data_IF_564255994608
#
_entry.id   IF_564255994608
#
_cell.length_a   1.000
_cell.length_b   1.000
_cell.length_c   1.000
_cell.angle_alpha   90.00
_cell.angle_beta   90.00
_cell.angle_gamma   90.00
#
_symmetry.space_group_name_H-M   'P 1'
#
loop_
_entity.id
_entity.type
_entity.pdbx_description
1 polymer ?
#
# COMPACT_ATOMS: atom_id res chain seq x y z
N UNK A 1 -27.82 -37.79 -16.62
CA UNK A 1 -26.49 -37.08 -16.46
C UNK A 1 -26.36 -35.94 -15.03
N UNK A 2 -25.30 -36.46 -14.39
CA UNK A 2 -25.23 -35.69 -13.00
C UNK A 2 -24.05 -34.48 -13.49
N UNK A 3 -25.09 -33.25 -12.91
CA UNK A 3 -23.91 -32.11 -12.85
C UNK A 3 -22.91 -32.03 -12.11
N UNK A 4 -21.77 -32.15 -12.69
CA UNK A 4 -20.05 -31.91 -12.06
C UNK A 4 -20.19 -30.92 -11.78
N UNK A 5 -20.39 -30.66 -10.17
CA UNK A 5 -19.93 -29.04 -9.77
C UNK A 5 -18.38 -29.11 -9.81
N UNK A 6 -17.84 -27.89 -10.85
CA UNK A 6 -16.66 -27.32 -10.79
C UNK A 6 -16.44 -26.22 -10.02
N UNK A 7 -15.95 -26.78 -8.94
CA UNK A 7 -15.37 -25.71 -7.37
C UNK A 7 -14.05 -24.81 -8.60
N UNK A 8 -14.31 -24.04 -8.62
CA UNK A 8 -13.26 -23.04 -9.27
C UNK A 8 -12.32 -22.58 -7.68
N UNK A 9 -10.50 -22.49 -8.36
CA UNK A 9 -10.20 -22.01 -7.24
C UNK A 9 -9.77 -20.24 -7.07
N UNK A 10 -10.06 -19.74 -5.90
CA UNK A 10 -10.25 -18.33 -5.99
C UNK A 10 -8.56 -18.19 -5.79
N UNK A 11 -7.45 -18.35 -5.49
CA UNK A 11 -6.63 -18.22 -5.78
C UNK A 11 -5.32 -19.06 -6.70
N UNK A 12 -4.55 -18.94 -7.31
CA UNK A 12 -3.45 -19.87 -8.17
C UNK A 12 -2.43 -20.01 -7.08
N UNK A 13 -1.85 -21.21 -7.34
CA UNK A 13 -0.75 -21.77 -6.66
C UNK A 13 0.53 -20.87 -6.38
N UNK A 14 0.45 -19.95 -7.20
CA UNK A 14 1.77 -18.70 -7.44
C UNK A 14 1.72 -18.05 -6.06
N UNK A 15 3.12 -16.97 -6.08
CA UNK A 15 2.72 -16.28 -5.00
C UNK A 15 2.59 -14.68 -5.76
N UNK A 16 2.28 -14.11 -4.77
CA UNK A 16 1.59 -12.57 -4.76
C UNK A 16 2.41 -11.63 -4.20
N UNK A 17 2.67 -10.43 -5.05
CA UNK A 17 3.35 -9.67 -4.42
C UNK A 17 2.72 -8.52 -4.15
N UNK A 18 2.81 -7.57 -2.72
CA UNK A 18 2.65 -6.63 -2.05
C UNK A 18 2.93 -5.09 -2.81
N UNK A 19 2.46 -4.49 -2.77
CA UNK A 19 2.88 -2.85 -3.08
C UNK A 19 2.70 -1.91 -1.88
N UNK A 20 3.34 -1.26 -2.04
CA UNK A 20 3.38 0.42 -1.27
C UNK A 20 3.32 1.47 -2.12
N UNK A 21 2.43 2.29 -2.48
CA UNK A 21 2.43 3.37 -3.37
C UNK A 21 1.18 5.04 -3.01
N UNK A 22 2.08 6.02 -3.36
CA UNK A 22 0.60 7.21 -3.53
C UNK A 22 0.65 7.71 -4.91
N UNK A 23 -0.32 8.11 -5.28
CA UNK A 23 -0.97 8.84 -6.59
C UNK A 23 -1.84 10.09 -6.10
N UNK A 24 -1.29 11.54 -6.61
CA UNK A 24 -2.40 12.59 -6.59
C UNK A 24 -3.05 12.36 -8.10
N UNK A 25 -3.67 13.27 -8.18
CA UNK A 25 -4.63 13.37 -9.08
C UNK A 25 -4.09 13.76 -10.79
N UNK A 26 -3.00 14.28 -10.87
CA UNK A 26 -1.96 14.34 -11.73
C UNK A 26 -0.74 13.61 -11.74
N UNK A 27 -0.14 13.08 -10.88
CA UNK A 27 0.92 12.71 -10.69
C UNK A 27 0.93 11.12 -9.61
N UNK A 28 1.78 10.05 -10.44
CA UNK A 28 2.32 8.97 -9.63
C UNK A 28 3.24 9.32 -8.97
N UNK A 29 2.85 8.98 -7.28
CA UNK A 29 4.39 9.01 -6.74
C UNK A 29 5.08 7.86 -6.47
N UNK A 30 5.70 7.40 -5.37
CA UNK A 30 6.71 6.38 -5.41
C UNK A 30 5.93 5.26 -5.09
N UNK A 31 6.66 3.95 -5.45
CA UNK A 31 5.70 2.43 -5.92
C UNK A 31 6.79 1.42 -5.49
N UNK A 32 6.26 0.90 -4.45
CA UNK A 32 7.59 0.25 -3.82
C UNK A 32 7.46 -1.39 -3.48
N UNK A 33 7.59 -2.59 -3.39
CA UNK A 33 7.45 -4.09 -3.53
C UNK A 33 7.49 -3.96 -1.94
N UNK A 34 6.72 -4.50 -1.02
CA UNK A 34 6.68 -5.20 0.41
C UNK A 34 7.11 -6.80 0.65
N UNK A 35 8.36 -7.06 0.94
CA UNK A 35 8.82 -8.63 0.72
C UNK A 35 7.73 -9.28 2.01
N UNK A 36 6.93 -8.38 3.34
CA UNK A 36 6.54 -8.90 4.18
C UNK A 36 5.14 -8.04 4.29
N UNK A 37 4.83 -8.55 5.79
CA UNK A 37 3.51 -7.74 5.82
C UNK A 37 4.24 -6.06 6.43
N UNK A 38 3.42 -5.12 5.95
CA UNK A 38 4.27 -3.68 6.59
C UNK A 38 4.02 -3.40 8.25
N UNK A 39 4.98 -3.49 8.93
CA UNK A 39 5.31 -2.79 10.23
C UNK A 39 5.24 -1.54 10.70
N UNK A 40 4.36 -0.95 11.94
CA UNK A 40 4.90 0.56 12.12
C UNK A 40 5.52 1.08 11.67
N UNK A 41 7.15 0.42 12.14
CA UNK A 41 8.21 1.11 12.20
C UNK A 41 8.99 1.78 10.75
N UNK A 42 8.73 0.88 10.19
CA UNK A 42 8.90 0.50 8.29
C UNK A 42 7.58 1.56 7.82
N UNK A 43 6.64 1.61 7.82
CA UNK A 43 5.39 2.16 7.39
C UNK A 43 5.85 3.77 7.86
N UNK A 44 6.36 4.16 9.25
CA UNK A 44 6.74 5.35 9.52
C UNK A 44 7.86 5.81 8.57
N UNK A 45 8.76 5.01 8.47
CA UNK A 45 10.22 5.65 7.23
C UNK A 45 9.33 5.92 6.02
N UNK A 46 8.62 4.71 5.28
CA UNK A 46 8.14 5.14 4.23
C UNK A 46 7.58 6.53 4.20
N UNK A 47 7.06 6.63 5.18
CA UNK A 47 6.10 8.20 5.51
C UNK A 47 6.84 9.22 4.97
N UNK A 48 7.90 8.95 6.11
CA UNK A 48 8.76 10.55 6.10
C UNK A 48 9.95 10.46 4.99
N UNK A 49 10.20 9.13 4.24
CA UNK A 49 11.29 9.11 3.26
C UNK A 49 10.73 9.01 2.06
N UNK A 50 9.57 8.72 1.25
CA UNK A 50 9.05 9.19 0.35
C UNK A 50 7.63 9.53 0.25
N UNK A 51 6.76 9.62 0.89
CA UNK A 51 5.37 10.45 1.21
C UNK A 51 5.68 12.28 1.18
N UNK A 52 6.59 12.34 1.99
CA UNK A 52 6.40 13.62 2.99
C UNK A 52 7.61 14.44 1.71
N UNK A 53 8.42 14.39 1.20
CA UNK A 53 9.08 14.74 -0.11
C UNK A 53 8.31 14.88 -1.76
N UNK A 54 7.26 13.37 -1.94
CA UNK A 54 6.81 13.56 -2.61
C UNK A 54 5.30 14.48 -2.48
N UNK A 55 4.65 14.81 -1.46
CA UNK A 55 3.57 15.78 -0.76
C UNK A 55 4.48 17.27 -0.91
N UNK A 56 5.62 17.96 -0.57
CA UNK A 56 6.25 18.60 -0.82
C UNK A 56 6.31 19.23 -2.39
N UNK A 57 6.60 18.31 -3.18
CA UNK A 57 6.56 18.39 -4.60
C UNK A 57 5.62 19.05 -5.06
N UNK A 58 4.36 17.64 -4.91
CA UNK A 58 2.84 17.96 -5.62
C UNK A 58 1.85 18.78 -5.05
N UNK A 59 2.10 19.36 -3.70
CA UNK A 59 1.62 20.22 -3.00
C UNK A 59 2.22 21.61 -2.24
N UNK A 60 3.02 21.63 -3.38
CA UNK A 60 3.78 23.01 -2.04
C UNK A 60 3.02 24.28 -1.77
N UNK A 61 2.21 24.30 -1.92
CA UNK A 61 1.16 25.22 -1.28
C UNK A 61 0.44 24.79 0.09
N UNK A 62 1.03 23.51 0.72
CA UNK A 62 0.86 23.00 2.28
C UNK A 62 -0.55 23.02 2.15
N UNK A 63 -1.34 22.61 1.28
CA UNK A 63 -3.27 22.56 1.72
C UNK A 63 -2.96 21.33 0.79
N UNK A 64 -2.08 20.02 0.96
CA UNK A 64 -1.93 18.88 0.29
C UNK A 64 -2.66 17.80 1.73
N UNK A 65 -3.74 17.35 1.27
CA UNK A 65 -4.32 16.28 2.34
C UNK A 65 -3.70 14.76 2.12
N UNK A 66 -3.17 14.20 3.42
CA UNK A 66 -2.97 12.54 3.03
C UNK A 66 -4.34 11.74 3.53
N UNK A 67 -4.72 10.70 2.43
CA UNK A 67 -5.40 9.73 2.70
C UNK A 67 -4.95 8.61 2.46
N UNK A 68 -4.85 7.64 3.88
CA UNK A 68 -5.21 6.14 3.55
C UNK A 68 -6.45 5.36 4.11
N UNK A 69 -6.40 4.25 3.90
CA UNK A 69 -7.12 2.91 5.05
C UNK A 69 -6.89 3.29 6.33
N UNK A 70 -8.21 2.92 7.10
CA UNK A 70 -7.46 2.16 8.65
C UNK A 70 -7.40 1.43 8.81
N UNK A 71 -6.52 0.93 8.30
CA UNK A 71 -5.45 -1.10 8.76
C UNK A 71 -4.53 -0.07 9.60
N UNK A 72 -4.56 -1.28 10.81
CA UNK A 72 -3.51 -1.08 12.20
C UNK A 72 -2.13 -1.81 11.30
N UNK A 73 -0.85 -0.90 11.67
CA UNK A 73 0.26 -2.06 11.28
C UNK A 73 0.06 -2.60 12.15
N UNK A 74 0.79 -4.05 12.23
CA UNK A 74 0.99 -4.72 13.53
C UNK A 74 2.49 -4.03 14.11
N UNK A 75 1.43 -3.88 15.78
CA UNK A 75 2.07 -2.89 16.30
C UNK A 75 3.68 -2.77 16.19
N UNK A 76 3.96 -0.90 16.64
CA UNK A 76 4.76 -0.94 17.60
C UNK A 76 3.96 -1.23 19.14
N UNK A 77 4.66 -2.01 20.02
CA UNK A 77 3.64 -2.32 21.32
C UNK A 77 4.69 -1.69 22.07
N UNK A 78 3.84 -1.22 22.99
CA UNK A 78 4.32 -0.17 24.01
C UNK A 78 4.06 -1.43 25.25
#
# INVERSE_FOLDING_TARGET
MDPTFQQGTVQAVGESVKVWGVCSWCNMGPLICLDTTLIGDRYVSILSDLLHPFMSIVHSDGFGEFQQDNAIPPHIQN
#
